data_IF_529397484169
#
_entry.id   IF_529397484169
#
_cell.length_a   1.000
_cell.length_b   1.000
_cell.length_c   1.000
_cell.angle_alpha   90.00
_cell.angle_beta   90.00
_cell.angle_gamma   90.00
#
_symmetry.space_group_name_H-M   'P 1'
#
loop_
_entity.id
_entity.type
_entity.pdbx_description
1 polymer ?
#
# COMPACT_ATOMS: atom_id res chain seq x y z
N UNK A 1 -5.98 10.24 -20.42
CA UNK A 1 -6.38 9.54 -18.44
C UNK A 1 -6.41 8.47 -18.02
N UNK A 2 -5.95 7.96 -17.16
CA UNK A 2 -6.00 6.79 -16.23
C UNK A 2 -6.86 6.44 -15.43
N UNK A 3 -7.51 5.29 -14.97
CA UNK A 3 -8.16 5.08 -13.79
C UNK A 3 -7.41 4.07 -13.01
N UNK A 4 -7.64 4.36 -11.80
CA UNK A 4 -7.08 3.07 -10.88
C UNK A 4 -7.71 2.59 -9.85
N UNK A 5 -8.23 1.71 -9.79
CA UNK A 5 -8.60 1.30 -8.60
C UNK A 5 -7.55 0.03 -7.58
N UNK A 6 -7.45 0.94 -6.45
CA UNK A 6 -7.01 -0.03 -5.40
C UNK A 6 -8.05 -0.58 -4.53
N UNK A 7 -8.42 -1.82 -4.80
CA UNK A 7 -9.05 -2.35 -3.83
C UNK A 7 -8.61 -3.51 -1.99
N UNK A 8 -8.84 -1.96 -1.33
CA UNK A 8 -8.46 -3.24 -0.35
C UNK A 8 -9.24 -3.51 0.82
N UNK A 9 -9.21 -4.34 1.72
CA UNK A 9 -9.92 -4.85 2.88
C UNK A 9 -11.22 -3.85 3.25
N UNK A 10 -10.53 -2.76 3.76
CA UNK A 10 -11.38 -1.89 4.62
C UNK A 10 -12.17 -0.85 3.44
N UNK A 11 -11.35 -0.20 2.23
CA UNK A 11 -12.10 0.71 1.21
C UNK A 11 -11.53 0.73 -0.35
N UNK A 12 -12.09 1.03 -1.25
CA UNK A 12 -11.72 0.98 -3.03
C UNK A 12 -11.08 2.25 -2.93
N UNK A 13 -10.19 2.76 -3.01
CA UNK A 13 -9.93 3.84 -3.54
C UNK A 13 -9.22 4.70 -5.07
N UNK A 14 -10.13 5.38 -5.40
CA UNK A 14 -10.04 5.52 -6.70
C UNK A 14 -9.50 6.98 -7.08
N UNK A 15 -8.25 6.95 -8.23
CA UNK A 15 -7.90 7.76 -8.45
C UNK A 15 -7.50 7.84 -10.16
N UNK A 16 -7.74 8.70 -10.77
CA UNK A 16 -7.98 9.67 -11.88
C UNK A 16 -6.43 10.29 -12.26
N UNK A 17 -5.47 9.76 -12.98
CA UNK A 17 -4.39 10.60 -13.38
C UNK A 17 -4.47 10.63 -15.18
N UNK A 18 -4.06 12.04 -14.97
CA UNK A 18 -3.58 12.95 -16.03
C UNK A 18 -2.82 13.02 -15.99
N UNK A 19 -1.92 12.42 -17.54
CA UNK A 19 -0.36 13.27 -17.90
C UNK A 19 0.72 13.45 -16.09
N UNK A 20 0.53 11.87 -15.39
CA UNK A 20 1.38 11.83 -14.34
C UNK A 20 0.31 12.32 -13.12
N UNK A 21 -0.19 13.30 -13.17
CA UNK A 21 -0.79 14.13 -11.96
C UNK A 21 -2.31 13.61 -11.61
N UNK A 22 -2.51 13.04 -10.28
CA UNK A 22 -3.75 13.09 -9.78
C UNK A 22 -5.19 13.98 -9.90
N UNK A 23 -5.66 13.86 -10.94
CA UNK A 23 -6.72 15.08 -11.20
C UNK A 23 -8.35 14.39 -10.47
N UNK A 24 -8.23 13.71 -9.50
CA UNK A 24 -9.37 13.11 -9.11
C UNK A 24 -9.09 11.82 -8.01
N UNK A 25 -9.08 11.96 -6.56
CA UNK A 25 -9.38 10.70 -5.37
C UNK A 25 -10.27 10.99 -4.50
N UNK A 26 -10.63 9.39 -4.65
CA UNK A 26 -11.65 9.47 -3.24
C UNK A 26 -11.42 7.91 -2.87
N UNK A 27 -11.96 7.58 -2.05
CA UNK A 27 -11.94 6.31 -1.28
C UNK A 27 -13.22 6.37 -0.77
N UNK A 28 -13.84 5.10 -1.25
CA UNK A 28 -15.28 4.55 -0.80
C UNK A 28 -15.12 3.00 0.01
N UNK A 29 -16.19 3.48 1.53
CA UNK A 29 -15.89 2.45 1.85
C UNK A 29 -16.81 1.40 1.18
N UNK A 30 -17.88 1.20 -0.01
CA UNK A 30 -18.76 0.70 -0.57
C UNK A 30 -18.90 1.70 -1.66
N UNK A 31 -18.03 1.06 -2.86
CA UNK A 31 -18.22 1.46 -4.15
C UNK A 31 -19.31 0.74 -4.85
N UNK A 32 -20.41 1.59 -5.87
CA UNK A 32 -21.10 1.48 -6.53
C UNK A 32 -20.94 0.70 -7.96
N UNK A 33 -21.64 -0.10 -9.00
CA UNK A 33 -21.17 -0.03 -10.36
C UNK A 33 -21.57 1.28 -10.63
N UNK A 34 -22.90 2.04 -10.28
CA UNK A 34 -23.19 3.28 -10.05
C UNK A 34 -22.55 4.16 -10.45
N UNK A 35 -21.98 4.37 -9.39
CA UNK A 35 -21.21 5.94 -9.02
C UNK A 35 -19.82 5.29 -10.07
N UNK A 36 -19.19 4.27 -9.80
CA UNK A 36 -17.78 3.94 -10.98
C UNK A 36 -18.69 4.23 -12.27
N UNK A 37 -19.18 3.74 -12.94
CA UNK A 37 -19.82 3.98 -14.46
C UNK A 37 -20.27 5.97 -14.66
N UNK A 38 -20.45 6.39 -13.52
CA UNK A 38 -20.86 7.92 -13.56
C UNK A 38 -19.56 8.26 -13.41
N UNK A 39 -18.42 7.97 -12.98
CA UNK A 39 -17.10 8.59 -12.78
C UNK A 39 -16.33 8.29 -14.04
N UNK A 40 -16.96 7.24 -14.51
CA UNK A 40 -15.94 6.65 -16.05
C UNK A 40 -16.89 7.59 -16.95
N UNK A 41 -18.22 8.00 -16.86
CA UNK A 41 -18.78 9.19 -18.73
C UNK A 41 -18.58 10.11 -17.75
N UNK A 42 -18.19 10.53 -16.37
CA UNK A 42 -17.64 12.13 -16.16
C UNK A 42 -15.91 12.08 -16.73
N UNK A 43 -15.26 11.48 -16.80
CA UNK A 43 -13.85 11.86 -16.90
C UNK A 43 -13.32 11.34 -18.05
N UNK A 44 -13.85 10.14 -18.60
CA UNK A 44 -13.54 9.18 -19.84
C UNK A 44 -12.26 9.19 -19.85
N UNK A 45 -11.65 7.86 -18.87
CA UNK A 45 -10.56 7.63 -18.73
C UNK A 45 -10.29 7.14 -20.03
N UNK A 46 -9.12 6.89 -20.67
CA UNK A 46 -8.89 5.97 -21.68
C UNK A 46 -8.70 4.22 -21.24
N UNK A 47 -7.89 4.44 -20.55
CA UNK A 47 -7.04 2.91 -19.56
C UNK A 47 -7.44 3.15 -18.28
N UNK A 48 -7.40 1.56 -17.83
CA UNK A 48 -7.51 1.60 -16.43
C UNK A 48 -6.99 0.47 -16.00
N UNK A 49 -6.51 -0.21 -14.59
CA UNK A 49 -6.04 -1.18 -13.85
C UNK A 49 -7.09 -1.08 -12.32
N UNK A 50 -7.17 -2.78 -12.03
CA UNK A 50 -7.69 -2.80 -10.83
C UNK A 50 -6.55 -3.50 -10.16
N UNK A 51 -6.00 -3.70 -8.90
CA UNK A 51 -5.51 -4.00 -7.90
C UNK A 51 -6.43 -4.21 -7.12
N UNK A 52 -6.50 -5.60 -6.74
CA UNK A 52 -7.44 -5.95 -5.36
C UNK A 52 -7.10 -6.92 -4.18
N UNK A 53 -7.27 -6.93 -3.37
CA UNK A 53 -7.00 -8.11 -2.32
C UNK A 53 -8.47 -8.56 -1.48
N UNK A 54 -9.53 -8.12 -2.17
CA UNK A 54 -10.55 -8.80 -2.44
C UNK A 54 -11.36 -9.16 -3.18
N UNK A 55 -12.33 -10.09 -3.37
CA UNK A 55 -13.22 -10.29 -4.42
C UNK A 55 -13.47 -9.32 -4.92
N UNK A 56 -13.69 -8.59 -6.05
CA UNK A 56 -13.97 -7.16 -7.02
C UNK A 56 -15.37 -7.76 -7.12
N UNK A 57 -16.60 -6.48 -7.04
CA UNK A 57 -18.08 -7.05 -7.44
C UNK A 57 -17.64 -6.99 -9.29
N UNK A 58 -18.29 -8.39 -8.94
CA UNK A 58 -18.67 -9.40 -10.54
C UNK A 58 -19.03 -8.12 -11.68
N UNK A 59 -19.55 -7.09 -11.36
CA UNK A 59 -20.42 -6.41 -12.54
C UNK A 59 -19.52 -5.37 -12.95
N UNK A 60 -18.09 -5.15 -11.74
CA UNK A 60 -17.05 -3.81 -12.26
C UNK A 60 -16.13 -4.61 -13.43
N UNK A 61 -16.07 -5.71 -13.24
CA UNK A 61 -14.79 -5.95 -14.32
C UNK A 61 -15.93 -6.18 -15.66
N UNK A 62 -16.71 -6.11 -16.02
CA UNK A 62 -17.33 -5.87 -17.08
C UNK A 62 -17.26 -4.52 -18.16
N UNK A 63 -17.88 -3.85 -16.78
CA UNK A 63 -18.04 -2.73 -16.83
C UNK A 63 -16.73 -1.83 -17.74
N UNK A 64 -15.58 -2.29 -17.06
CA UNK A 64 -14.37 -1.49 -17.03
C UNK A 64 -14.24 -2.06 -18.41
N UNK A 65 -14.20 -3.28 -18.86
CA UNK A 65 -13.52 -4.16 -19.92
C UNK A 65 -14.22 -3.12 -21.04
N UNK A 66 -16.02 -2.63 -21.04
CA UNK A 66 -16.52 -2.59 -22.07
C UNK A 66 -16.60 -0.67 -22.26
N UNK A 67 -16.10 -0.16 -20.93
CA UNK A 67 -15.78 1.25 -21.06
C UNK A 67 -14.81 1.50 -21.41
N UNK A 68 -13.35 0.67 -21.28
CA UNK A 68 -12.17 1.63 -21.02
C UNK A 68 -11.90 0.92 -22.93
N UNK A 69 -10.78 1.44 -23.44
CA UNK A 69 -9.80 1.19 -24.66
C UNK A 69 -8.88 -0.06 -24.00
N UNK A 70 -8.59 -0.20 -23.00
CA UNK A 70 -7.75 -0.79 -22.79
C UNK A 70 -7.88 -0.85 -20.89
N UNK A 71 -8.08 -2.44 -20.29
CA UNK A 71 -8.64 -2.51 -18.83
C UNK A 71 -7.32 -3.85 -18.40
N UNK A 72 -6.70 -3.36 -17.65
CA UNK A 72 -5.65 -4.67 -16.73
C UNK A 72 -6.27 -5.03 -15.67
N UNK A 73 -6.04 -6.15 -15.22
CA UNK A 73 -6.49 -7.38 -14.09
C UNK A 73 -5.72 -7.18 -13.22
N UNK A 74 -4.68 -6.90 -12.19
CA UNK A 74 -3.54 -7.51 -11.74
C UNK A 74 -3.25 -8.27 -11.38
N UNK A 75 -4.93 -9.17 -10.74
CA UNK A 75 -4.41 -10.26 -9.70
C UNK A 75 -4.86 -11.55 -10.87
N UNK A 76 -5.71 -11.18 -12.25
CA UNK A 76 -6.09 -11.97 -13.36
C UNK A 76 -5.78 -12.64 -14.61
N UNK A 77 -4.37 -11.16 -14.96
CA UNK A 77 -3.74 -11.12 -16.27
C UNK A 77 -2.30 -11.33 -16.14
N UNK A 78 -2.36 -12.80 -16.70
CA UNK A 78 -0.73 -13.16 -16.84
C UNK A 78 0.12 -12.79 -17.58
N UNK A 79 -0.79 -11.32 -18.59
CA UNK A 79 0.06 -10.91 -19.86
C UNK A 79 0.67 -9.26 -19.45
N UNK A 80 0.45 -9.03 -18.24
CA UNK A 80 0.71 -8.11 -17.69
C UNK A 80 1.93 -8.03 -17.12
N UNK A 81 3.38 -6.95 -18.35
CA UNK A 81 4.27 -7.08 -17.62
C UNK A 81 4.80 -5.98 -16.41
N UNK A 82 5.46 -6.38 -15.79
CA UNK A 82 5.47 -5.43 -14.70
C UNK A 82 7.33 -4.37 -15.19
N UNK A 83 7.32 -3.57 -14.44
CA UNK A 83 8.94 -2.57 -14.73
C UNK A 83 9.74 -3.17 -13.34
N UNK A 84 9.57 -4.28 -12.81
CA UNK A 84 10.57 -4.70 -12.08
C UNK A 84 10.37 -6.25 -12.44
N UNK A 85 11.60 -6.73 -11.70
CA UNK A 85 11.71 -8.83 -11.43
C UNK A 85 10.55 -8.73 -10.36
N UNK A 86 10.21 -9.82 -10.47
CA UNK A 86 9.88 -10.49 -8.40
C UNK A 86 10.81 -11.97 -8.47
N UNK A 87 11.65 -11.57 -7.12
CA UNK A 87 12.51 -13.09 -6.28
C UNK A 87 11.69 -13.44 -6.09
N UNK A 88 10.29 -13.34 -5.49
CA UNK A 88 9.05 -13.88 -4.58
C UNK A 88 8.70 -15.35 -5.46
N UNK A 89 9.02 -16.36 -4.31
CA UNK A 89 8.98 -17.80 -4.61
C UNK A 89 7.54 -18.46 -5.07
N UNK A 90 6.60 -17.53 -4.40
CA UNK A 90 5.06 -17.95 -4.90
C UNK A 90 4.66 -16.63 -5.32
N UNK A 91 4.96 -16.21 -6.50
CA UNK A 91 4.61 -14.92 -6.96
C UNK A 91 3.08 -14.37 -7.35
N UNK A 92 2.08 -15.97 -7.36
CA UNK A 92 1.14 -15.66 -7.16
C UNK A 92 0.19 -15.51 -5.77
N UNK A 93 0.74 -15.81 -4.64
CA UNK A 93 0.36 -15.13 -3.60
C UNK A 93 1.03 -14.25 -3.14
N UNK A 94 1.62 -12.98 -3.67
CA UNK A 94 1.79 -11.72 -3.38
C UNK A 94 0.99 -11.10 -3.51
N UNK A 95 0.91 -10.16 -2.64
CA UNK A 95 -0.11 -8.92 -2.93
C UNK A 95 -0.02 -7.93 -3.66
N UNK A 96 -1.12 -7.35 -4.64
CA UNK A 96 -1.02 -6.85 -5.39
C UNK A 96 -0.96 -5.02 -5.22
N UNK A 97 -1.25 -5.36 -4.26
CA UNK A 97 -0.93 -3.60 -3.38
C UNK A 97 0.79 -3.81 -3.20
N UNK A 98 1.41 -4.64 -2.76
CA UNK A 98 2.88 -4.96 -2.38
C UNK A 98 3.32 -4.85 -3.67
N UNK A 99 3.09 -5.14 -4.58
CA UNK A 99 3.73 -5.04 -6.41
C UNK A 99 4.01 -3.73 -6.77
N UNK A 100 2.38 -3.11 -6.25
CA UNK A 100 2.43 -1.76 -7.04
C UNK A 100 3.15 -0.35 -6.17
N UNK A 101 2.79 -1.14 -5.04
CA UNK A 101 3.72 -0.15 -4.20
C UNK A 101 5.45 0.33 -4.30
N UNK A 102 6.38 -1.48 -4.85
CA UNK A 102 7.18 -1.79 -5.02
C UNK A 102 7.89 -1.02 -6.22
N UNK A 103 6.86 -0.73 -7.33
CA UNK A 103 6.79 -0.60 -8.55
C UNK A 103 6.78 0.57 -8.11
N UNK A 104 6.04 1.84 -7.54
CA UNK A 104 5.91 2.94 -7.33
C UNK A 104 7.12 3.45 -6.94
N UNK A 105 7.55 3.29 -5.73
CA UNK A 105 8.75 3.45 -5.37
C UNK A 105 10.13 3.11 -6.27
N UNK A 106 10.34 2.06 -6.76
CA UNK A 106 11.19 1.59 -7.64
C UNK A 106 11.31 2.99 -9.08
N UNK A 107 9.97 3.68 -9.46
CA UNK A 107 9.66 4.33 -10.39
C UNK A 107 10.25 5.93 -9.72
N UNK A 108 10.00 6.19 -8.41
CA UNK A 108 10.74 7.52 -8.12
C UNK A 108 12.07 7.33 -7.43
N UNK A 109 12.88 6.28 -7.55
CA UNK A 109 14.23 5.67 -6.84
C UNK A 109 14.45 4.75 -7.40
N UNK A 110 14.63 4.56 -9.17
CA UNK A 110 15.18 3.26 -9.74
C UNK A 110 16.95 3.24 -9.24
N UNK A 111 17.63 3.99 -8.75
CA UNK A 111 19.07 3.82 -8.90
C UNK A 111 19.76 3.08 -7.42
N UNK A 112 18.84 3.07 -6.23
CA UNK A 112 19.06 2.57 -4.89
C UNK A 112 18.14 1.89 -4.26
N UNK A 113 18.77 1.00 -3.26
CA UNK A 113 18.51 -0.42 -2.51
C UNK A 113 17.27 0.51 -2.03
N UNK A 114 15.98 -0.08 -1.65
CA UNK A 114 14.56 0.22 -1.27
C UNK A 114 14.03 -0.68 -0.09
N UNK A 115 13.54 0.48 1.08
CA UNK A 115 12.97 -0.46 2.15
C UNK A 115 11.25 0.23 1.92
N UNK A 116 10.06 -0.76 1.68
CA UNK A 116 8.90 0.05 1.34
C UNK A 116 8.02 -0.37 2.48
N UNK A 117 7.76 0.42 3.50
CA UNK A 117 6.91 -0.03 4.28
C UNK A 117 5.40 0.71 4.39
N UNK A 118 5.04 -0.07 4.39
CA UNK A 118 2.89 0.31 4.33
C UNK A 118 2.76 -0.50 5.40
N UNK A 119 1.78 1.24 6.11
CA UNK A 119 1.37 1.09 7.65
C UNK A 119 -0.40 1.15 7.27
N UNK A 120 -0.56 0.03 7.07
CA UNK A 120 -1.99 -0.59 6.87
C UNK A 120 -2.98 -1.62 7.71
N UNK A 121 -3.87 -2.02 7.61
CA UNK A 121 -4.46 -2.92 8.60
C UNK A 121 -3.11 -4.08 8.95
N UNK A 122 -2.25 -4.41 7.85
CA UNK A 122 -1.47 -5.07 8.39
C UNK A 122 0.10 -4.32 7.67
N UNK A 123 1.15 -4.38 8.62
CA UNK A 123 2.42 -3.78 8.13
C UNK A 123 3.29 -4.81 7.29
N UNK A 124 3.70 -3.75 6.13
CA UNK A 124 4.55 -5.14 5.48
C UNK A 124 6.10 -4.02 5.15
N UNK A 125 7.03 -4.86 5.06
CA UNK A 125 8.38 -4.44 4.46
C UNK A 125 8.74 -4.99 3.55
N UNK A 126 8.44 -4.33 2.62
CA UNK A 126 9.50 -4.95 1.02
C UNK A 126 10.28 -4.53 0.94
N UNK A 127 11.38 -5.17 0.28
CA UNK A 127 12.93 -4.96 -0.32
C UNK A 127 12.97 -4.90 -1.92
N UNK A 128 13.36 -3.83 -2.50
CA UNK A 128 13.84 -3.81 -3.88
C UNK A 128 15.06 -3.54 -3.93
N UNK A 129 15.81 -4.16 -4.86
CA UNK A 129 17.02 -3.88 -4.82
C UNK A 129 17.83 -3.66 -6.90
N UNK A 130 18.24 -2.55 -6.93
CA UNK A 130 18.82 -2.61 -8.24
C UNK A 130 18.89 -3.70 -8.83
N UNK A 131 18.84 -4.41 -10.60
CA UNK A 131 17.95 -3.09 -11.04
C UNK A 131 16.21 -3.42 -11.36
N UNK A 132 16.16 -3.25 -10.34
CA UNK A 132 14.45 -3.23 -9.89
C UNK A 132 13.87 -5.15 -9.92
N UNK A 133 14.75 -5.62 -8.71
CA UNK A 133 14.66 -7.13 -8.24
C UNK A 133 13.71 -6.46 -6.94
N UNK A 134 12.34 -6.97 -6.63
CA UNK A 134 11.74 -7.36 -5.86
C UNK A 134 11.92 -8.37 -5.37
N UNK A 135 12.66 -8.35 -3.80
CA UNK A 135 13.20 -9.17 -3.11
C UNK A 135 12.45 -10.14 -2.44
N UNK A 136 11.95 -9.56 -1.45
CA UNK A 136 10.77 -10.43 -0.74
C UNK A 136 10.63 -9.28 0.20
N UNK A 137 10.03 -9.51 1.44
CA UNK A 137 9.09 -9.04 2.67
C UNK A 137 9.05 -9.39 3.57
N UNK A 138 8.34 -8.72 4.73
CA UNK A 138 7.80 -9.11 6.02
C UNK A 138 6.46 -8.76 6.02
N UNK A 139 5.96 -9.30 6.42
CA UNK A 139 4.36 -8.69 7.38
C UNK A 139 4.14 -9.27 8.12
N UNK A 140 3.28 -7.92 9.25
CA UNK A 140 3.20 -7.92 10.30
C UNK A 140 1.98 -7.24 11.08
N UNK A 141 1.37 -7.60 12.42
CA UNK A 141 -0.63 -6.67 12.20
C UNK A 141 0.50 -5.35 12.61
N UNK A 142 -1.09 -4.53 11.88
CA UNK A 142 -0.75 -3.20 11.87
C UNK A 142 -1.33 -2.46 13.06
N UNK A 143 -1.53 -1.10 13.24
CA UNK A 143 -1.86 -0.39 14.69
C UNK A 143 -3.49 -1.02 14.99
N UNK A 144 -4.20 -0.62 14.20
CA UNK A 144 -5.73 -1.14 14.68
C UNK A 144 -5.74 -2.79 15.14
N UNK A 145 -4.94 -3.64 14.16
CA UNK A 145 -4.82 -4.73 14.31
C UNK A 145 -4.24 -5.28 15.74
N UNK A 146 -3.31 -4.72 16.39
CA UNK A 146 -2.73 -4.93 17.53
C UNK A 146 -3.75 -4.52 18.60
N UNK A 147 -3.81 -3.60 18.63
CA UNK A 147 -5.34 -3.11 19.29
C UNK A 147 -6.30 -4.27 19.97
N UNK A 148 -7.35 -4.22 18.65
CA UNK A 148 -8.03 -5.48 18.26
C UNK A 148 -7.44 -6.85 19.03
N UNK A 149 -6.59 -7.12 18.71
CA UNK A 149 -6.03 -8.74 18.72
C UNK A 149 -5.84 -8.14 20.59
N UNK A 150 -5.49 -7.90 21.29
CA UNK A 150 -5.34 -7.52 22.76
C UNK A 150 -6.73 -7.52 23.09
N UNK A 151 -7.94 -6.95 22.77
CA UNK A 151 -9.54 -7.12 23.48
C UNK A 151 -9.85 -8.17 23.03
N UNK A 152 -9.93 -8.78 21.78
CA UNK A 152 -10.49 -9.52 21.38
C UNK A 152 -9.77 -11.50 21.65
N UNK A 153 -8.39 -11.12 22.20
CA UNK A 153 -8.60 -12.52 22.33
C UNK A 153 -8.00 -12.47 24.31
N UNK A 154 -8.37 -11.67 24.74
CA UNK A 154 -8.17 -11.24 26.29
C UNK A 154 -9.45 -10.91 26.69
N UNK A 155 -9.67 -11.11 28.05
CA UNK A 155 -10.62 -11.59 28.98
C UNK A 155 -11.15 -10.27 29.25
N UNK A 156 -10.20 -9.00 29.50
CA UNK A 156 -10.21 -7.86 30.57
C UNK A 156 -9.24 -6.70 29.98
N UNK A 157 -8.83 -6.81 29.00
CA UNK A 157 -8.23 -5.16 28.35
C UNK A 157 -9.27 -4.99 27.14
N UNK A 158 -9.19 -3.41 27.68
CA UNK A 158 -10.19 -2.67 27.05
C UNK A 158 -9.85 -2.29 25.43
N UNK A 159 -10.65 -2.38 24.33
CA UNK A 159 -10.60 -2.16 23.29
C UNK A 159 -9.81 -0.16 23.19
N UNK A 160 -9.09 -0.01 22.66
CA UNK A 160 -8.32 1.51 22.57
C UNK A 160 -7.99 1.67 21.50
N UNK A 161 -7.88 3.08 21.17
CA UNK A 161 -7.74 3.68 19.63
C UNK A 161 -6.35 4.28 19.49
N UNK A 162 -5.56 4.90 19.09
CA UNK A 162 -4.13 5.81 18.91
C UNK A 162 -4.62 6.87 19.41
N UNK A 163 -3.71 7.37 19.82
CA UNK A 163 -3.06 8.77 20.53
C UNK A 163 -1.90 9.59 19.83
N UNK A 164 -2.10 10.92 19.83
CA UNK A 164 -0.92 11.49 19.57
C UNK A 164 0.14 11.24 20.90
N UNK A 165 -0.13 11.43 21.86
CA UNK A 165 0.40 11.42 23.03
C UNK A 165 0.72 10.46 23.31
N UNK A 166 1.75 9.65 23.35
CA UNK A 166 2.31 8.04 24.21
C UNK A 166 3.55 7.74 24.50
N UNK A 167 3.06 7.51 26.12
CA UNK A 167 4.05 7.73 27.44
C UNK A 167 5.01 6.75 27.01
N UNK A 168 6.24 7.34 27.57
CA UNK A 168 7.35 6.39 27.62
C UNK A 168 7.11 4.66 28.28
N UNK A 169 6.26 4.94 29.77
CA UNK A 169 5.99 3.31 30.65
C UNK A 169 4.17 3.85 30.85
N UNK A 170 3.47 3.30 30.74
CA UNK A 170 2.11 3.24 30.74
C UNK A 170 1.62 2.69 32.48
N UNK A 171 1.53 3.62 33.28
CA UNK A 171 0.85 3.57 34.68
C UNK A 171 -0.49 2.91 34.86
N UNK A 172 -1.10 3.25 33.63
CA UNK A 172 -2.55 2.53 33.55
C UNK A 172 -2.60 1.78 32.77
N UNK A 173 -3.72 0.59 32.29
CA UNK A 173 -4.11 -0.50 31.41
C UNK A 173 -4.26 0.04 30.12
N UNK A 174 -4.57 0.92 30.00
CA UNK A 174 -4.94 1.64 28.46
C UNK A 174 -3.42 2.48 28.09
N UNK A 175 -2.60 3.27 29.04
CA UNK A 175 -1.05 3.30 29.01
C UNK A 175 -0.82 2.57 28.00
N UNK A 176 -0.63 1.01 29.09
CA UNK A 176 0.29 -0.23 28.82
C UNK A 176 0.04 -0.38 27.30
N UNK A 177 -1.28 -0.83 27.02
CA UNK A 177 -1.34 -1.47 26.06
C UNK A 177 -1.07 0.03 24.55
N UNK A 178 -1.51 1.11 25.02
CA UNK A 178 -1.23 1.90 24.03
C UNK A 178 0.11 2.14 23.50
N UNK A 179 0.77 2.43 25.06
CA UNK A 179 2.38 2.73 24.72
C UNK A 179 3.20 1.46 24.15
N UNK A 180 3.04 0.06 24.75
CA UNK A 180 3.35 -1.57 24.35
C UNK A 180 2.95 -1.58 22.73
N UNK A 181 2.18 -1.49 22.50
CA UNK A 181 1.29 -1.18 20.55
C UNK A 181 2.29 -0.34 20.19
N UNK A 182 1.76 0.65 20.28
CA UNK A 182 2.83 2.30 19.42
C UNK A 182 4.19 2.04 19.17
N UNK A 183 4.75 1.80 20.49
CA UNK A 183 6.44 1.73 20.93
C UNK A 183 7.18 0.41 20.28
N UNK A 184 5.94 -0.38 20.26
CA UNK A 184 6.90 -1.91 19.60
C UNK A 184 6.67 -1.87 18.05
N UNK A 185 5.90 -0.98 17.61
CA UNK A 185 6.13 -0.89 15.93
C UNK A 185 6.92 -0.04 15.77
N UNK A 186 6.84 1.14 16.45
CA UNK A 186 8.15 2.34 15.93
C UNK A 186 9.31 1.07 15.97
N UNK A 187 9.73 0.28 17.37
CA UNK A 187 10.50 -0.75 17.44
C UNK A 187 11.12 -1.25 16.25
N UNK A 188 10.09 -2.06 15.76
CA UNK A 188 9.96 -2.80 15.00
C UNK A 188 10.36 -2.63 13.52
N UNK A 189 9.74 -1.08 13.38
CA UNK A 189 9.80 -0.63 11.79
C UNK A 189 11.40 0.20 11.92
N UNK A 190 12.25 0.63 13.32
CA UNK A 190 13.65 0.86 13.16
C UNK A 190 14.23 0.25 13.13
N UNK A 191 14.35 -1.52 13.53
CA UNK A 191 15.35 -2.40 13.24
C UNK A 191 15.25 -2.86 12.27
N UNK A 192 14.32 -2.63 11.08
CA UNK A 192 14.13 -2.80 9.78
C UNK A 192 14.67 -2.24 8.89
N UNK A 193 14.67 -0.71 9.08
CA UNK A 193 15.31 0.17 8.73
C UNK A 193 16.77 0.23 9.15
N UNK A 194 17.22 -0.13 10.14
CA UNK A 194 18.77 -0.22 11.09
C UNK A 194 19.34 -1.40 10.25
N UNK A 195 18.22 -2.51 9.82
CA UNK A 195 18.77 -3.67 9.37
C UNK A 195 19.44 -3.48 7.90
N UNK A 196 18.46 -2.64 6.81
CA UNK A 196 18.56 -2.49 5.48
C UNK A 196 19.53 -1.42 5.47
N UNK A 197 19.99 -0.63 6.25
CA UNK A 197 21.28 0.48 6.26
C UNK A 197 22.25 -0.70 6.58
N UNK A 198 22.37 -1.12 7.48
CA UNK A 198 23.90 -1.75 7.89
C UNK A 198 24.19 -2.56 6.47
N UNK A 199 23.02 -3.30 5.38
CA UNK A 199 23.50 -3.90 4.25
C UNK A 199 23.66 -3.20 3.19
N UNK A 200 22.97 -1.91 3.32
CA UNK A 200 22.63 -0.99 2.16
C UNK A 200 22.97 0.35 2.85
N UNK A 201 23.97 1.40 2.98
CA UNK A 201 23.87 2.33 3.72
C UNK A 201 23.16 3.36 2.68
N UNK A 202 23.40 3.68 1.37
CA UNK A 202 22.22 3.99 0.94
C UNK A 202 20.70 4.09 0.28
N UNK A 203 20.42 3.08 1.39
CA UNK A 203 18.92 2.64 0.93
C UNK A 203 18.25 3.72 1.40
N UNK A 204 16.60 3.82 0.69
CA UNK A 204 16.11 4.55 0.34
C UNK A 204 14.77 3.85 1.61
N UNK A 205 14.09 4.90 2.54
CA UNK A 205 13.06 4.43 3.30
C UNK A 205 11.63 5.11 2.69
N UNK A 206 10.77 4.44 2.23
CA UNK A 206 9.43 4.91 1.79
C UNK A 206 8.38 4.31 3.22
N UNK A 207 7.91 5.12 3.14
CA UNK A 207 6.75 5.18 4.43
C UNK A 207 5.57 5.68 3.60
N UNK A 208 4.43 4.23 3.43
CA UNK A 208 2.69 4.44 3.15
C UNK A 208 1.92 3.56 3.68
N UNK A 209 0.58 3.54 3.19
CA UNK A 209 -0.41 3.46 4.32
C UNK A 209 -1.10 4.56 5.12
N UNK A 210 -2.65 4.13 5.35
CA UNK A 210 -3.15 5.35 6.15
C UNK A 210 -2.80 5.28 7.79
N UNK A 211 -1.58 4.71 8.58
CA UNK A 211 -1.32 5.35 9.61
C UNK A 211 0.47 6.05 9.11
N UNK A 212 0.68 5.74 7.87
CA UNK A 212 2.16 6.47 7.63
C UNK A 212 2.23 7.85 8.47
N UNK A 213 1.71 8.64 8.42
CA UNK A 213 1.50 10.67 8.58
C UNK A 213 1.86 9.67 10.49
N UNK A 214 1.57 8.98 11.00
CA UNK A 214 1.55 8.63 12.48
C UNK A 214 2.91 8.29 12.97
N UNK A 215 3.43 7.10 12.07
CA UNK A 215 4.91 7.01 12.39
C UNK A 215 6.10 7.83 11.99
N UNK A 216 5.72 8.21 10.59
CA UNK A 216 6.75 8.69 10.32
C UNK A 216 7.55 10.27 10.99
N UNK A 217 6.57 10.88 11.76
CA UNK A 217 6.83 11.65 12.80
C UNK A 217 7.73 11.35 14.29
N UNK A 218 7.74 9.71 14.21
CA UNK A 218 8.00 8.59 15.12
C UNK A 218 8.97 7.84 15.03
N UNK A 219 9.58 8.33 13.99
CA UNK A 219 11.01 7.34 13.56
C UNK A 219 12.23 8.01 13.64
N UNK A 220 13.06 7.60 13.23
CA UNK A 220 14.58 7.72 13.82
C UNK A 220 15.17 8.59 12.43
N UNK A 221 14.86 7.88 11.52
CA UNK A 221 15.42 8.22 10.12
C UNK A 221 14.43 9.18 9.15
N UNK A 222 14.73 9.84 8.24
CA UNK A 222 14.10 10.41 7.16
C UNK A 222 13.74 9.62 6.33
N UNK A 223 12.37 9.15 5.94
CA UNK A 223 11.41 8.50 5.46
C UNK A 223 11.12 9.29 4.25
N UNK A 224 10.55 8.85 3.03
CA UNK A 224 10.16 9.13 1.70
C UNK A 224 8.21 9.18 2.65
N UNK A 225 7.97 9.92 2.78
CA UNK A 225 6.40 9.83 3.18
C UNK A 225 5.52 9.65 1.92
N UNK A 226 4.32 8.85 1.38
CA UNK A 226 3.81 8.67 0.19
C UNK A 226 3.05 8.03 0.48
N UNK A 227 1.32 8.68 0.45
CA UNK A 227 -0.04 8.15 0.86
C UNK A 227 -0.26 7.76 -0.56
N UNK A 228 0.35 7.96 -1.92
CA UNK A 228 0.61 7.75 -2.81
C UNK A 228 0.86 6.49 -3.82
N UNK A 229 1.77 5.80 -3.04
CA UNK A 229 3.11 4.64 -3.75
C UNK A 229 2.23 3.73 -4.32
N UNK A 230 0.70 3.32 -3.86
CA UNK A 230 0.65 2.18 -4.53
C UNK A 230 -0.47 2.60 -6.28
N UNK A 231 -1.06 3.87 -5.92
CA UNK A 231 -1.30 4.34 -7.59
C UNK A 231 -0.96 4.67 -8.14
N UNK A 232 0.54 5.49 -7.59
CA UNK A 232 2.01 5.69 -8.46
C UNK A 232 2.57 4.51 -9.17
N UNK A 233 2.24 3.59 -8.72
CA UNK A 233 2.96 2.50 -9.23
C UNK A 233 2.36 1.68 -10.26
N UNK A 234 0.84 1.51 -9.57
CA UNK A 234 -0.15 1.15 -10.63
C UNK A 234 -0.75 2.11 -11.65
N UNK A 235 -0.05 3.34 -12.33
CA UNK A 235 0.04 4.16 -13.16
C UNK A 235 1.02 3.38 -13.70
N UNK A 236 1.98 3.68 -13.44
CA UNK A 236 3.41 3.04 -14.38
C UNK A 236 3.38 1.64 -14.79
N UNK A 237 2.96 0.54 -14.08
CA UNK A 237 2.43 -0.90 -14.99
C UNK A 237 0.92 -0.09 -15.76
N UNK A 238 0.43 0.55 -16.07
CA UNK A 238 -0.47 0.83 -17.09
C UNK A 238 0.85 1.68 -18.00
N UNK A 239 1.54 2.26 -18.21
CA UNK A 239 2.18 3.26 -19.25
C UNK A 239 3.17 2.09 -19.21
N UNK A 240 3.77 1.13 -18.97
CA UNK A 240 4.59 0.00 -19.22
C UNK A 240 3.99 -0.99 -20.11
N UNK A 241 3.16 -1.17 -20.07
CA UNK A 241 1.84 -1.65 -21.08
C UNK A 241 1.50 -0.85 -21.69
N UNK A 242 1.91 0.09 -22.43
CA UNK A 242 1.16 0.87 -23.53
C UNK A 242 2.16 0.95 -24.45
N UNK A 243 3.33 1.30 -24.13
CA UNK A 243 4.70 1.63 -24.80
C UNK A 243 4.87 0.44 -26.10
N UNK A 244 4.16 -0.52 -26.51
CA UNK A 244 4.22 -1.39 -27.60
C UNK A 244 3.42 -1.28 -28.10
#
# INVERSE_FOLDING_TARGET
MNLILDQGNTATKIVLVDRGEAVYSAAYSRLTSEELAALIDRYRPECGIIASVAEPDPAWLPLLRRRLRRFLSLNDDPTIRLPITLGYRTPETLGRDRIAAAVGAWTLRPEVPLLIIDAGTAITYDVVLPPGHFVGGNISPGLTTRFRALHDYTRRLPLISERDEVPDLGVTTEEAILSGVVRGIVYEMNGYIETMHAKHPHAAVFLTGGHAPYFDRRLKCRTFASENLVWLGLNRIIEYNEDK
#
